data_IF_148527881904
#
_entry.id   IF_148527881904
#
_cell.length_a   1.000
_cell.length_b   1.000
_cell.length_c   1.000
_cell.angle_alpha   90.00
_cell.angle_beta   90.00
_cell.angle_gamma   90.00
#
_symmetry.space_group_name_H-M   'P 1'
#
loop_
_entity.id
_entity.type
_entity.pdbx_description
1 polymer ?
#
# COMPACT_ATOMS: atom_id res chain seq x y z
N UNK A 1 -10.74 6.31 -36.12
CA UNK A 1 -10.38 7.38 -35.63
C UNK A 1 -9.27 7.65 -35.52
N UNK A 2 -9.02 8.76 -35.54
CA UNK A 2 -7.56 9.61 -36.05
C UNK A 2 -6.18 9.58 -35.06
N UNK A 3 -5.01 9.10 -35.51
CA UNK A 3 -3.78 8.74 -35.11
C UNK A 3 -3.35 9.54 -33.55
N UNK A 4 -3.88 10.63 -33.77
CA UNK A 4 -3.41 11.21 -32.51
C UNK A 4 -4.85 11.03 -31.23
N UNK A 5 -5.96 10.75 -31.61
CA UNK A 5 -7.02 10.20 -30.79
C UNK A 5 -6.52 8.54 -29.94
N UNK A 6 -5.95 8.14 -30.80
CA UNK A 6 -5.17 6.60 -30.68
C UNK A 6 -4.50 6.85 -29.48
N UNK A 7 -3.27 7.95 -29.78
CA UNK A 7 -1.95 7.83 -28.85
C UNK A 7 -2.50 8.73 -27.58
N UNK A 8 -3.71 9.42 -27.55
CA UNK A 8 -4.12 9.85 -26.28
C UNK A 8 -5.01 9.01 -25.44
N UNK A 9 -5.50 8.07 -25.96
CA UNK A 9 -6.19 7.21 -25.16
C UNK A 9 -5.65 6.00 -24.49
N UNK A 10 -3.97 5.66 -25.58
CA UNK A 10 -3.28 4.51 -25.17
C UNK A 10 -2.58 5.26 -23.92
N UNK A 11 -2.36 6.69 -23.80
CA UNK A 11 -1.30 7.04 -22.93
C UNK A 11 -2.03 7.11 -21.81
N UNK A 12 -3.23 8.15 -21.80
CA UNK A 12 -4.36 7.82 -20.81
C UNK A 12 -4.87 6.50 -20.12
N UNK A 13 -4.69 5.08 -20.55
CA UNK A 13 -5.38 3.59 -20.13
C UNK A 13 -3.98 3.59 -19.99
N UNK A 14 -2.76 3.79 -20.25
CA UNK A 14 -1.18 3.39 -19.14
C UNK A 14 -1.17 3.87 -17.72
N UNK A 15 -1.35 5.18 -17.87
CA UNK A 15 -1.60 5.67 -16.55
C UNK A 15 -2.82 5.55 -15.82
N UNK A 16 -3.47 5.15 -16.36
CA UNK A 16 -4.94 4.65 -15.10
C UNK A 16 -4.26 2.88 -14.80
N UNK A 17 -3.95 2.33 -15.40
CA UNK A 17 -2.66 1.03 -15.35
C UNK A 17 -1.90 1.03 -14.40
N UNK A 18 -0.83 2.11 -14.45
CA UNK A 18 -0.04 2.03 -13.61
C UNK A 18 -0.75 2.82 -12.11
N UNK A 19 -1.17 3.45 -11.54
CA UNK A 19 -1.68 4.20 -11.07
C UNK A 19 -2.44 3.05 -9.94
N UNK A 20 -3.50 1.90 -10.75
CA UNK A 20 -4.39 0.88 -10.74
C UNK A 20 -3.32 0.20 -9.86
N UNK A 21 -2.59 -0.42 -10.59
CA UNK A 21 -1.45 -1.56 -10.41
C UNK A 21 -0.58 -0.76 -8.94
N UNK A 22 0.20 0.36 -8.38
CA UNK A 22 0.34 1.05 -7.68
C UNK A 22 -0.55 0.68 -6.59
N UNK A 23 -1.96 1.34 -6.34
CA UNK A 23 -2.72 0.91 -5.29
C UNK A 23 -2.91 -0.48 -5.31
N UNK A 24 -3.37 -1.29 -5.73
CA UNK A 24 -3.55 -2.74 -5.83
C UNK A 24 -2.38 -3.15 -5.09
N UNK A 25 -1.21 -2.90 -5.80
CA UNK A 25 -0.07 -3.36 -4.81
C UNK A 25 0.06 -2.94 -3.69
N UNK A 26 -0.17 -1.83 -2.80
CA UNK A 26 -0.73 -1.11 -1.30
C UNK A 26 -1.79 -1.46 -0.92
N UNK A 27 -2.69 -2.16 -1.41
CA UNK A 27 -4.09 -2.63 -0.75
C UNK A 27 -3.84 -4.35 -0.55
N UNK A 28 -3.26 -4.50 -1.73
CA UNK A 28 -3.28 -6.33 -1.29
C UNK A 28 -1.71 -6.23 -1.07
N UNK A 29 -0.92 -5.72 0.33
CA UNK A 29 -0.02 -6.65 0.72
C UNK A 29 0.06 -8.12 0.40
N UNK A 30 0.67 -8.85 -0.44
CA UNK A 30 1.04 -10.18 -0.18
C UNK A 30 0.66 -10.10 1.32
N UNK A 31 0.33 -11.95 1.60
CA UNK A 31 0.19 -12.22 2.88
C UNK A 31 1.16 -12.47 3.37
N UNK A 32 2.07 -12.31 3.17
CA UNK A 32 3.30 -11.38 4.57
C UNK A 32 3.16 -9.87 4.66
N UNK A 33 2.41 -9.78 5.87
CA UNK A 33 3.63 -8.18 6.31
C UNK A 33 4.47 -8.16 5.82
N UNK A 34 5.27 -7.05 5.38
CA UNK A 34 6.96 -7.00 5.05
C UNK A 34 7.62 -7.47 6.26
N UNK A 35 8.54 -8.60 5.47
CA UNK A 35 9.04 -9.32 6.75
C UNK A 35 9.91 -8.50 7.89
N UNK A 36 9.30 -7.29 8.02
CA UNK A 36 10.51 -6.90 8.96
C UNK A 36 9.57 -5.64 9.61
N UNK A 37 8.00 -5.42 9.16
CA UNK A 37 7.21 -4.84 9.75
C UNK A 37 6.88 -5.12 11.31
N UNK A 38 7.58 -4.46 12.25
CA UNK A 38 7.20 -4.52 13.75
C UNK A 38 6.09 -3.38 13.61
N UNK A 39 5.16 -3.75 13.07
CA UNK A 39 3.75 -2.83 12.85
C UNK A 39 2.83 -3.20 13.85
N UNK A 40 3.29 -3.90 15.41
CA UNK A 40 2.44 -4.29 15.84
C UNK A 40 3.06 -3.48 17.38
N UNK A 41 2.78 -2.66 18.12
CA UNK A 41 3.09 -2.69 19.41
C UNK A 41 2.91 -3.51 20.54
N UNK A 42 3.21 -4.68 20.27
CA UNK A 42 2.98 -6.15 21.50
C UNK A 42 2.66 -5.49 23.09
N UNK A 43 1.87 -5.31 23.31
CA UNK A 43 1.70 -4.92 24.85
C UNK A 43 1.47 -5.82 25.83
N UNK A 44 1.87 -7.35 25.09
CA UNK A 44 1.59 -8.28 26.00
C UNK A 44 2.96 -8.27 27.44
N UNK A 45 3.56 -7.49 27.22
CA UNK A 45 4.37 -7.71 28.21
C UNK A 45 4.98 -6.22 29.12
N UNK A 46 3.86 -5.12 28.71
CA UNK A 46 3.59 -4.01 29.62
C UNK A 46 2.68 -4.45 31.01
N UNK A 47 3.81 -4.70 31.86
CA UNK A 47 3.27 -4.30 33.51
C UNK A 47 2.72 -3.32 33.49
N UNK A 48 1.40 -3.27 34.19
CA UNK A 48 1.09 -2.05 34.65
C UNK A 48 1.65 -1.39 35.81
N UNK A 49 2.93 -0.95 35.20
CA UNK A 49 3.84 -0.20 36.47
C UNK A 49 2.76 0.28 37.23
N UNK A 50 3.40 0.07 38.71
CA UNK A 50 2.89 0.60 39.80
C UNK A 50 3.16 2.21 39.74
N UNK A 51 2.01 3.07 39.79
CA UNK A 51 2.32 4.38 40.87
C UNK A 51 3.91 4.30 41.62
N UNK A 52 4.74 4.67 41.05
CA UNK A 52 5.86 5.06 42.17
C UNK A 52 5.20 6.77 42.55
N UNK A 53 4.88 6.56 43.74
CA UNK A 53 4.53 8.21 44.71
C UNK A 53 6.06 8.82 44.46
#
# INVERSE_FOLDING_TARGET
MNIQVILVIVLFAAAIFYIGRMIYKSLTAKKSCGGNCKCGVDFSGIEPGKTKK
#
